data_IF_648810050008
#
_entry.id   IF_648810050008
#
_cell.length_a   1.000
_cell.length_b   1.000
_cell.length_c   1.000
_cell.angle_alpha   90.00
_cell.angle_beta   90.00
_cell.angle_gamma   90.00
#
_symmetry.space_group_name_H-M   'P 1'
#
loop_
_entity.id
_entity.type
_entity.pdbx_description
1 polymer ?
#
# COMPACT_ATOMS: atom_id res chain seq x y z
N UNK A 1 -20.39 -7.24 -74.51
CA UNK A 1 -19.32 -7.50 -73.88
C UNK A 1 -19.10 -6.54 -72.97
N UNK A 2 -19.04 -7.09 -71.15
CA UNK A 2 -18.61 -6.15 -70.37
C UNK A 2 -17.36 -5.23 -70.58
N UNK A 3 -17.09 -4.27 -69.62
CA UNK A 3 -17.44 -3.75 -68.36
C UNK A 3 -17.42 -2.48 -68.04
N UNK A 4 -18.19 -1.16 -67.83
CA UNK A 4 -18.23 -1.00 -66.47
C UNK A 4 -17.01 0.21 -65.90
N UNK A 5 -17.32 1.49 -66.06
CA UNK A 5 -16.29 2.47 -65.31
C UNK A 5 -17.45 2.38 -63.85
N UNK A 6 -17.31 3.37 -62.56
CA UNK A 6 -15.99 3.49 -61.89
C UNK A 6 -16.36 3.87 -60.10
N UNK A 7 -15.70 4.25 -59.59
CA UNK A 7 -15.30 5.23 -58.38
C UNK A 7 -15.42 4.73 -57.18
N UNK A 8 -14.29 4.68 -56.59
CA UNK A 8 -13.93 5.43 -55.23
C UNK A 8 -14.90 4.92 -54.06
N UNK A 9 -14.20 4.90 -53.31
CA UNK A 9 -14.59 5.19 -51.21
C UNK A 9 -13.01 5.24 -50.73
N UNK A 10 -12.66 6.10 -49.57
CA UNK A 10 -11.21 5.66 -48.92
C UNK A 10 -12.38 5.14 -47.75
N UNK A 11 -11.12 5.01 -46.63
CA UNK A 11 -11.62 4.36 -45.29
C UNK A 11 -11.69 2.83 -45.22
N UNK A 12 -10.73 2.15 -44.86
CA UNK A 12 -10.93 0.82 -44.28
C UNK A 12 -9.72 0.71 -43.30
N UNK A 13 -8.87 1.45 -43.17
CA UNK A 13 -7.36 1.28 -42.59
C UNK A 13 -7.29 1.11 -41.25
N UNK A 14 -8.26 1.23 -40.07
CA UNK A 14 -8.35 1.94 -38.89
C UNK A 14 -8.90 0.94 -38.11
N UNK A 15 -9.33 0.06 -38.53
CA UNK A 15 -10.23 -0.95 -37.71
C UNK A 15 -9.45 -2.67 -37.91
N UNK A 16 -8.50 -2.77 -38.24
CA UNK A 16 -7.97 -4.23 -38.06
C UNK A 16 -6.69 -4.41 -37.15
N UNK A 17 -6.05 -2.95 -36.86
CA UNK A 17 -5.03 -3.27 -35.86
C UNK A 17 -5.46 -3.68 -34.43
N UNK A 18 -7.20 -2.95 -33.98
CA UNK A 18 -7.46 -3.46 -32.97
C UNK A 18 -8.10 -4.73 -32.75
N UNK A 19 -8.24 -5.58 -33.67
CA UNK A 19 -9.33 -6.42 -33.09
C UNK A 19 -7.47 -7.54 -33.32
N UNK A 20 -6.55 -7.48 -33.88
CA UNK A 20 -5.31 -8.45 -33.91
C UNK A 20 -4.57 -8.40 -32.68
N UNK A 21 -4.50 -6.87 -31.62
CA UNK A 21 -4.08 -6.84 -30.75
C UNK A 21 -4.78 -7.28 -29.57
N UNK A 22 -6.72 -7.36 -29.50
CA UNK A 22 -7.23 -7.89 -28.95
C UNK A 22 -7.47 -9.00 -28.89
N UNK A 23 -6.73 -10.00 -30.15
CA UNK A 23 -6.72 -11.35 -30.20
C UNK A 23 -5.13 -11.77 -29.44
N UNK A 24 -4.15 -10.82 -30.15
CA UNK A 24 -3.06 -11.35 -29.29
C UNK A 24 -2.84 -11.18 -27.88
N UNK A 25 -3.88 -10.27 -27.29
CA UNK A 25 -3.96 -10.20 -25.92
C UNK A 25 -4.44 -11.21 -25.46
N UNK A 26 -5.67 -11.89 -26.32
CA UNK A 26 -6.84 -13.28 -25.90
C UNK A 26 -5.83 -14.38 -25.86
N UNK A 27 -4.76 -14.54 -26.70
CA UNK A 27 -4.06 -15.32 -27.09
C UNK A 27 -2.98 -15.56 -25.72
N UNK A 28 -2.29 -14.18 -25.13
CA UNK A 28 -1.62 -14.15 -24.61
C UNK A 28 -1.66 -14.48 -23.37
N UNK A 29 -3.33 -14.05 -22.68
CA UNK A 29 -4.00 -14.94 -21.62
C UNK A 29 -4.30 -16.30 -21.33
N UNK A 30 -4.34 -17.08 -22.94
CA UNK A 30 -4.98 -17.84 -22.87
C UNK A 30 -3.86 -19.00 -23.22
N UNK A 31 -2.70 -18.58 -23.73
CA UNK A 31 -1.14 -19.39 -23.40
C UNK A 31 -0.70 -18.66 -22.12
N UNK A 32 -0.89 -18.08 -21.39
CA UNK A 32 -0.72 -17.73 -20.14
C UNK A 32 -0.85 -18.00 -18.88
N UNK A 33 -2.04 -18.90 -19.31
CA UNK A 33 -3.13 -19.74 -18.66
C UNK A 33 -2.64 -21.47 -18.95
N UNK A 34 -2.10 -21.62 -20.06
CA UNK A 34 -1.81 -23.31 -20.28
C UNK A 34 -0.47 -23.80 -20.43
N UNK A 35 0.46 -22.39 -20.10
CA UNK A 35 2.22 -23.15 -19.70
C UNK A 35 2.09 -23.73 -18.39
N UNK A 36 1.02 -23.53 -17.44
CA UNK A 36 1.29 -24.05 -16.27
C UNK A 36 0.61 -25.07 -15.40
N UNK A 37 0.54 -25.94 -16.44
CA UNK A 37 -0.04 -27.33 -16.35
C UNK A 37 1.10 -28.87 -15.84
N UNK A 38 2.55 -28.34 -16.54
CA UNK A 38 3.70 -29.17 -16.04
C UNK A 38 4.84 -29.05 -14.95
N UNK A 39 4.09 -28.98 -13.91
CA UNK A 39 5.93 -30.04 -13.02
C UNK A 39 4.65 -30.38 -11.39
N UNK A 40 5.04 -31.24 -11.59
CA UNK A 40 5.04 -31.85 -9.62
C UNK A 40 5.70 -31.81 -8.75
N UNK A 41 5.74 -30.48 -8.64
CA UNK A 41 6.66 -29.51 -7.70
C UNK A 41 6.34 -29.26 -6.61
N UNK A 42 6.75 -29.90 -5.10
CA UNK A 42 6.14 -28.94 -3.80
C UNK A 42 5.24 -27.88 -3.63
N UNK A 43 4.50 -27.68 -3.23
CA UNK A 43 3.59 -26.43 -2.58
C UNK A 43 5.07 -25.98 -1.70
N UNK A 44 5.19 -24.48 -2.23
CA UNK A 44 6.10 -23.73 -1.89
C UNK A 44 5.35 -22.65 -0.57
N UNK A 45 4.98 -24.30 -0.05
CA UNK A 45 4.72 -23.88 1.27
C UNK A 45 5.13 -22.66 2.45
N UNK A 46 6.84 -23.48 2.40
CA UNK A 46 8.15 -22.23 2.79
C UNK A 46 7.69 -21.02 2.21
N UNK A 47 7.56 -20.63 1.19
CA UNK A 47 7.67 -19.38 1.12
C UNK A 47 5.91 -19.01 1.20
N UNK A 48 4.99 -19.34 1.51
CA UNK A 48 3.85 -18.90 2.00
C UNK A 48 4.26 -18.49 3.22
N UNK A 49 4.32 -19.57 4.45
CA UNK A 49 5.05 -19.41 5.63
C UNK A 49 6.20 -18.02 5.75
N UNK A 50 7.45 -17.92 4.52
CA UNK A 50 7.81 -16.93 5.32
C UNK A 50 7.39 -15.52 5.10
N UNK A 51 6.41 -15.37 3.57
CA UNK A 51 5.60 -14.43 3.70
C UNK A 51 4.55 -13.86 4.63
N UNK A 52 4.20 -14.94 5.37
CA UNK A 52 3.21 -14.89 6.72
C UNK A 52 4.24 -14.02 7.52
N UNK A 53 5.41 -14.63 8.02
CA UNK A 53 5.99 -13.97 9.01
C UNK A 53 6.77 -12.64 8.70
N UNK A 54 6.95 -12.14 7.76
CA UNK A 54 7.43 -10.71 6.63
C UNK A 54 5.90 -9.98 7.26
N UNK A 55 4.48 -10.32 6.49
CA UNK A 55 3.36 -9.45 6.85
C UNK A 55 3.08 -9.57 8.46
N UNK A 56 3.50 -10.19 9.17
CA UNK A 56 2.87 -10.36 10.77
C UNK A 56 4.28 -9.32 11.17
N UNK A 57 5.44 -9.23 10.99
CA UNK A 57 6.14 -7.76 11.26
C UNK A 57 5.78 -6.70 11.15
N UNK A 58 5.22 -6.98 9.27
CA UNK A 58 4.67 -5.25 8.96
C UNK A 58 3.91 -4.63 9.61
N UNK A 59 2.63 -5.59 10.40
CA UNK A 59 1.19 -5.42 11.29
C UNK A 59 2.06 -4.63 12.07
N UNK A 60 3.13 -5.82 13.07
CA UNK A 60 3.31 -5.31 13.92
C UNK A 60 4.07 -3.99 14.24
N UNK A 61 4.74 -3.63 13.41
CA UNK A 61 5.53 -2.23 13.22
C UNK A 61 4.07 -1.45 12.91
N UNK A 62 3.60 -1.13 11.92
CA UNK A 62 2.32 -0.19 11.76
C UNK A 62 1.89 -0.19 13.08
N UNK A 63 1.22 -1.31 14.04
CA UNK A 63 0.73 -0.70 15.17
C UNK A 63 1.72 -0.04 16.10
N UNK A 64 3.13 -0.25 16.28
CA UNK A 64 3.92 0.62 16.95
C UNK A 64 4.19 1.96 16.50
N UNK A 65 3.88 2.67 14.61
CA UNK A 65 3.67 3.64 14.58
C UNK A 65 2.87 4.08 15.34
N UNK A 66 1.68 3.55 14.78
CA UNK A 66 0.80 4.23 15.45
C UNK A 66 0.66 4.83 16.70
N UNK A 67 1.30 4.08 17.60
CA UNK A 67 1.27 4.11 18.85
C UNK A 67 2.35 5.15 19.05
N UNK A 68 3.65 5.19 18.62
CA UNK A 68 4.66 6.49 18.46
C UNK A 68 4.16 7.79 18.43
N UNK A 69 3.03 7.84 17.14
CA UNK A 69 2.29 9.25 16.48
C UNK A 69 1.34 9.44 17.26
N UNK A 70 0.45 8.97 18.65
CA UNK A 70 -0.26 9.17 19.32
C UNK A 70 0.12 9.83 20.77
N UNK A 71 1.62 9.10 20.60
CA UNK A 71 2.61 9.58 21.94
C UNK A 71 3.13 11.25 21.49
N UNK A 72 3.06 11.34 20.26
CA UNK A 72 3.68 12.92 19.76
C UNK A 72 2.70 13.48 19.92
N UNK A 73 1.30 13.06 19.57
CA UNK A 73 0.13 14.05 19.46
C UNK A 73 -0.19 14.77 20.62
N UNK A 74 -0.05 13.54 21.54
CA UNK A 74 -0.54 13.83 23.44
C UNK A 74 0.88 14.76 24.08
N UNK A 75 2.08 14.60 23.34
CA UNK A 75 3.22 15.27 23.94
C UNK A 75 2.82 16.77 23.52
N UNK A 76 2.35 17.09 22.05
CA UNK A 76 2.66 18.07 21.42
C UNK A 76 1.18 18.75 21.70
N UNK A 77 0.22 18.40 22.38
CA UNK A 77 -1.04 18.55 23.27
C UNK A 77 -0.95 19.56 24.59
N UNK A 78 0.24 18.98 25.38
CA UNK A 78 0.92 19.27 26.92
C UNK A 78 0.03 17.70 27.55
N UNK A 79 -0.84 16.82 26.92
CA UNK A 79 -1.65 15.80 27.52
C UNK A 79 -0.17 15.02 28.36
N UNK A 80 0.93 14.50 27.87
CA UNK A 80 1.81 13.85 28.11
C UNK A 80 3.10 14.74 28.35
N UNK A 81 3.54 15.20 29.60
CA UNK A 81 4.88 15.85 29.75
C UNK A 81 6.22 15.07 28.63
N UNK A 82 7.55 15.65 28.73
CA UNK A 82 8.41 15.15 27.72
C UNK A 82 9.13 14.20 28.10
N UNK A 83 9.63 13.56 29.13
CA UNK A 83 9.91 12.68 29.93
C UNK A 83 9.24 11.51 29.43
N UNK A 84 7.68 11.24 30.05
CA UNK A 84 6.86 10.39 29.89
C UNK A 84 7.09 10.08 28.12
N UNK A 85 6.80 10.92 27.34
CA UNK A 85 6.51 10.82 26.17
C UNK A 85 7.75 10.52 25.78
N UNK A 86 9.30 10.71 25.97
CA UNK A 86 10.79 9.93 25.80
C UNK A 86 10.64 8.77 25.65
N UNK A 87 10.10 8.04 27.35
CA UNK A 87 9.95 6.90 27.75
C UNK A 87 9.16 6.05 26.74
N UNK A 88 8.03 6.10 26.42
CA UNK A 88 7.14 5.54 25.46
C UNK A 88 7.75 5.23 24.23
N UNK A 89 8.14 6.30 23.45
CA UNK A 89 8.72 6.31 21.96
C UNK A 89 10.11 6.04 22.35
N UNK A 90 11.16 5.55 23.21
CA UNK A 90 12.24 4.79 23.67
C UNK A 90 11.74 3.26 23.61
N UNK A 91 10.53 2.76 24.22
CA UNK A 91 9.91 1.30 24.28
C UNK A 91 9.19 0.98 22.88
N UNK A 92 8.69 1.96 22.03
CA UNK A 92 8.03 1.76 20.52
C UNK A 92 9.51 1.42 19.32
N UNK A 93 10.62 2.50 20.07
CA UNK A 93 12.14 1.78 19.03
C UNK A 93 12.80 0.95 19.47
N UNK A 94 12.99 0.31 21.01
CA UNK A 94 13.36 -1.00 20.82
C UNK A 94 12.38 -2.38 20.87
N UNK A 95 10.98 -1.69 20.81
CA UNK A 95 10.04 -2.95 19.54
C UNK A 95 10.75 -2.71 18.55
N UNK A 96 10.66 -1.78 17.81
CA UNK A 96 10.83 -1.52 16.40
C UNK A 96 11.95 -2.24 15.99
N UNK A 97 13.34 -2.10 16.28
CA UNK A 97 14.54 -2.80 16.72
C UNK A 97 14.27 -4.46 16.82
N UNK A 98 13.77 -4.60 17.68
CA UNK A 98 13.59 -5.85 18.08
C UNK A 98 13.02 -7.31 17.01
N UNK A 99 11.72 -6.05 16.15
CA UNK A 99 11.09 -6.69 14.85
C UNK A 99 12.08 -6.60 14.01
N UNK A 100 12.40 -5.92 13.67
CA UNK A 100 13.37 -5.93 12.79
C UNK A 100 14.60 -6.52 13.05
N UNK A 101 15.30 -6.99 13.95
CA UNK A 101 16.26 -8.02 14.38
C UNK A 101 15.38 -9.46 13.63
N UNK A 102 14.79 -9.63 14.60
CA UNK A 102 14.12 -11.00 14.54
C UNK A 102 14.04 -11.38 12.64
N UNK A 103 13.32 -10.31 12.20
CA UNK A 103 13.34 -10.65 10.67
C UNK A 103 14.43 -10.81 9.74
N UNK A 104 15.58 -10.29 10.45
CA UNK A 104 16.87 -9.97 9.51
C UNK A 104 17.08 -11.04 9.76
N UNK A 105 16.92 -12.06 10.88
CA UNK A 105 17.64 -13.37 10.85
C UNK A 105 16.77 -14.78 10.40
N UNK A 106 15.74 -14.20 9.80
CA UNK A 106 14.88 -14.65 9.13
C UNK A 106 15.64 -15.66 7.66
N UNK A 107 16.16 -16.82 7.76
CA UNK A 107 16.17 -17.93 6.45
C UNK A 107 15.91 -17.38 5.48
N UNK A 108 16.45 -16.85 4.51
CA UNK A 108 15.91 -16.25 3.01
C UNK A 108 16.46 -17.02 1.47
N UNK A 109 15.89 -17.86 0.63
CA UNK A 109 17.03 -18.60 -0.34
C UNK A 109 16.78 -17.02 -1.08
N UNK A 110 17.65 -17.33 -2.60
CA UNK A 110 17.70 -16.33 -3.35
C UNK A 110 16.42 -15.25 -4.37
N UNK A 111 15.19 -16.50 -4.10
CA UNK A 111 13.82 -15.95 -4.32
C UNK A 111 13.17 -14.97 -3.45
N UNK A 112 13.46 -15.55 -2.38
CA UNK A 112 13.34 -14.43 -0.96
C UNK A 112 14.18 -13.46 -0.45
N UNK A 113 14.90 -13.57 -0.98
CA UNK A 113 16.11 -12.05 -0.25
C UNK A 113 15.06 -10.97 -0.92
N UNK A 114 14.65 -10.83 -2.53
CA UNK A 114 13.86 -9.42 -2.52
C UNK A 114 13.04 -8.81 -2.10
N UNK A 115 12.27 -9.86 -1.05
CA UNK A 115 11.17 -9.23 -0.51
C UNK A 115 11.60 -9.33 1.51
N UNK A 116 12.35 -9.96 1.51
CA UNK A 116 12.97 -9.14 2.69
C UNK A 116 13.77 -8.45 3.24
N UNK A 117 14.88 -7.97 2.07
CA UNK A 117 15.41 -6.88 1.83
C UNK A 117 14.58 -5.41 1.88
N UNK A 118 13.21 -5.10 0.63
CA UNK A 118 12.56 -4.35 1.44
C UNK A 118 11.66 -4.50 2.44
N UNK A 119 11.37 -5.60 2.85
CA UNK A 119 10.83 -5.58 4.44
C UNK A 119 11.82 -4.74 5.30
N UNK A 120 12.85 -4.61 5.73
CA UNK A 120 14.24 -4.71 6.10
C UNK A 120 14.57 -2.72 6.32
N UNK A 121 14.18 -2.18 4.50
CA UNK A 121 14.31 -0.86 4.06
C UNK A 121 13.41 -0.22 4.65
N UNK A 122 11.75 -0.43 4.75
CA UNK A 122 10.51 -0.23 5.63
C UNK A 122 10.93 -0.27 6.80
N UNK A 123 11.29 -1.12 7.04
CA UNK A 123 11.92 -1.15 8.82
C UNK A 123 12.52 -0.47 9.61
N UNK A 124 13.24 0.03 8.45
CA UNK A 124 14.97 0.83 9.02
C UNK A 124 14.50 2.22 8.75
N UNK A 125 13.38 2.57 7.74
CA UNK A 125 12.90 4.03 7.74
C UNK A 125 11.97 4.14 8.71
N UNK A 126 11.33 2.98 9.52
CA UNK A 126 10.54 3.46 10.53
C UNK A 126 11.13 3.55 11.64
N UNK A 127 12.22 2.75 12.23
CA UNK A 127 13.18 3.19 12.93
C UNK A 127 13.42 4.57 13.08
N UNK A 128 14.64 4.53 12.24
CA UNK A 128 14.51 6.49 11.81
C UNK A 128 13.32 7.87 11.97
N UNK A 129 12.46 7.11 11.53
CA UNK A 129 11.42 7.81 11.62
C UNK A 129 11.46 8.14 13.48
N UNK A 130 10.50 7.24 14.40
CA UNK A 130 10.83 7.24 16.03
C UNK A 130 12.18 7.70 16.41
N UNK A 131 13.09 7.89 15.63
CA UNK A 131 14.55 8.26 16.46
C UNK A 131 14.68 9.51 16.19
N UNK A 132 14.37 10.05 15.20
CA UNK A 132 14.09 11.38 14.96
C UNK A 132 13.58 12.13 15.55
N UNK A 133 11.91 11.45 15.91
CA UNK A 133 11.16 12.23 16.16
C UNK A 133 11.62 12.28 18.04
N UNK A 134 12.01 11.75 18.53
CA UNK A 134 12.78 11.42 19.82
C UNK A 134 13.67 12.21 20.00
N UNK A 135 14.32 12.74 19.29
CA UNK A 135 15.68 13.38 18.82
C UNK A 135 15.02 15.08 18.70
N UNK A 136 14.14 15.06 18.04
CA UNK A 136 13.21 15.90 17.99
C UNK A 136 12.58 16.61 18.96
N UNK A 137 12.38 15.80 20.36
CA UNK A 137 11.87 16.26 21.18
C UNK A 137 13.28 16.80 22.08
N UNK A 138 14.45 16.58 22.16
CA UNK A 138 15.62 16.68 22.81
C UNK A 138 16.12 18.34 22.66
N UNK A 139 15.46 18.53 20.90
CA UNK A 139 16.37 20.37 21.01
C UNK A 139 15.55 21.09 21.44
N UNK A 140 15.66 22.70 21.47
CA UNK A 140 15.34 23.80 21.20
C UNK A 140 13.85 23.59 20.94
N UNK A 141 12.90 24.20 21.39
CA UNK A 141 11.64 24.20 20.93
C UNK A 141 11.28 24.61 19.58
N UNK A 142 11.12 23.28 18.80
CA UNK A 142 11.53 23.42 17.48
C UNK A 142 10.52 24.61 16.85
N UNK A 143 11.07 25.18 15.56
CA UNK A 143 10.52 26.22 14.48
C UNK A 143 9.23 25.80 13.89
N UNK A 144 8.54 25.98 13.39
CA UNK A 144 7.73 25.66 11.94
C UNK A 144 8.26 25.05 11.24
N UNK A 145 9.31 25.90 10.55
CA UNK A 145 10.16 25.08 9.80
C UNK A 145 10.48 23.75 9.81
N UNK A 146 11.56 23.27 11.09
CA UNK A 146 12.09 22.34 11.72
C UNK A 146 10.94 21.14 11.26
N UNK A 147 9.96 21.28 12.09
CA UNK A 147 8.95 20.77 11.66
C UNK A 147 8.27 20.77 10.38
N UNK A 148 8.29 21.37 9.32
CA UNK A 148 8.28 21.11 8.24
C UNK A 148 9.06 20.23 7.31
N UNK A 149 10.30 20.37 7.86
CA UNK A 149 11.65 19.71 6.63
C UNK A 149 11.44 18.43 7.54
N UNK A 150 11.46 18.11 8.54
CA UNK A 150 11.45 16.92 9.83
C UNK A 150 10.23 16.47 8.85
N UNK A 151 8.77 16.27 8.61
CA UNK A 151 7.89 15.66 8.19
C UNK A 151 8.62 15.82 6.73
N UNK A 152 8.53 16.60 5.68
CA UNK A 152 8.79 16.49 4.70
C UNK A 152 9.96 14.70 4.06
N UNK A 153 11.19 15.74 4.52
CA UNK A 153 12.30 14.34 4.67
C UNK A 153 11.79 12.81 5.18
N UNK A 154 11.09 12.66 6.11
CA UNK A 154 10.92 11.03 6.70
C UNK A 154 9.39 10.99 6.02
N UNK A 155 8.08 11.31 4.85
CA UNK A 155 7.31 11.19 4.68
C UNK A 155 7.96 11.14 3.24
N UNK A 156 9.03 11.55 2.35
CA UNK A 156 9.02 11.32 0.62
C UNK A 156 9.84 9.74 1.48
N UNK A 157 10.76 9.65 2.29
CA UNK A 157 11.49 8.37 2.62
C UNK A 157 10.05 6.99 2.57
N UNK A 158 9.62 7.27 3.13
CA UNK A 158 8.65 6.31 4.08
C UNK A 158 7.80 6.04 2.99
N UNK A 159 7.57 6.61 2.00
CA UNK A 159 6.58 6.41 0.39
C UNK A 159 7.13 5.87 -0.43
N UNK A 160 8.61 6.21 -0.66
CA UNK A 160 9.54 5.26 -1.41
C UNK A 160 9.78 3.97 -1.00
N UNK A 161 10.10 4.38 0.25
CA UNK A 161 10.44 2.26 0.64
C UNK A 161 9.14 1.28 0.29
N UNK A 162 7.72 2.25 0.85
CA UNK A 162 6.99 1.28 0.69
C UNK A 162 5.91 1.11 -0.54
N UNK A 163 6.74 1.67 -2.09
CA UNK A 163 6.26 1.57 -2.59
C UNK A 163 7.45 0.07 -3.47
N UNK A 164 8.41 0.83 -2.73
CA UNK A 164 9.37 -0.70 -3.54
C UNK A 164 8.63 -2.28 -2.36
N UNK A 165 8.25 -2.13 -1.10
CA UNK A 165 7.74 -3.32 -0.71
C UNK A 165 6.77 -3.59 -1.53
N UNK A 166 5.51 -2.93 -1.66
CA UNK A 166 4.69 -3.26 -2.88
C UNK A 166 5.18 -4.12 -3.99
N UNK A 167 6.22 -3.07 -4.59
CA UNK A 167 6.52 -3.59 -5.99
C UNK A 167 7.05 -5.52 -5.67
N UNK A 168 8.52 -5.57 -4.54
CA UNK A 168 8.74 -6.69 -4.18
C UNK A 168 7.60 -7.67 -3.90
N UNK A 169 6.52 -7.42 -2.92
CA UNK A 169 5.63 -8.65 -2.75
C UNK A 169 5.20 -8.57 -4.64
N UNK A 170 5.09 -7.81 -5.44
CA UNK A 170 4.13 -8.09 -6.97
C UNK A 170 5.42 -9.05 -7.51
N UNK A 171 7.19 -9.10 -7.43
CA UNK A 171 7.37 -9.52 -8.22
C UNK A 171 7.63 -11.09 -7.42
N UNK A 172 7.44 -11.16 -6.11
CA UNK A 172 7.37 -12.51 -5.46
C UNK A 172 6.52 -12.91 -5.81
N UNK A 173 4.70 -12.70 -6.70
CA UNK A 173 3.82 -13.58 -6.44
C UNK A 173 4.03 -14.43 -7.52
N UNK A 174 4.87 -14.76 -8.27
CA UNK A 174 5.01 -15.56 -9.40
C UNK A 174 6.01 -16.89 -9.02
N UNK A 175 6.35 -16.31 -7.76
CA UNK A 175 6.80 -17.44 -6.86
C UNK A 175 6.49 -18.38 -5.78
N UNK A 176 5.10 -17.41 -5.58
CA UNK A 176 4.21 -17.65 -4.37
C UNK A 176 3.20 -18.10 -5.07
N UNK A 177 2.70 -18.14 -6.45
CA UNK A 177 2.02 -19.42 -7.28
C UNK A 177 2.40 -20.34 -7.38
N UNK A 178 4.07 -20.61 -7.66
CA UNK A 178 4.41 -22.13 -8.09
C UNK A 178 4.07 -22.85 -7.26
N UNK A 179 3.38 -24.00 -7.03
CA UNK A 179 3.10 -24.76 -6.25
C UNK A 179 1.95 -24.63 -5.32
N UNK A 180 1.80 -23.57 -5.41
CA UNK A 180 -0.13 -22.96 -4.21
C UNK A 180 -1.32 -23.80 -5.35
N UNK A 181 -2.06 -24.09 -4.03
CA UNK A 181 -2.89 -24.71 -4.71
C UNK A 181 -4.03 -24.87 -2.67
N UNK A 182 -5.52 -25.10 -3.59
CA UNK A 182 -6.68 -24.46 -3.12
C UNK A 182 -6.40 -23.08 -2.46
N UNK A 183 -7.05 -22.68 -1.15
CA UNK A 183 -7.05 -21.54 -0.58
C UNK A 183 -5.87 -20.64 -0.37
N UNK A 184 -4.43 -21.30 -0.76
CA UNK A 184 -3.23 -20.02 -0.83
C UNK A 184 -3.03 -19.62 -2.04
N UNK A 185 -3.41 -21.00 -2.73
CA UNK A 185 -3.43 -20.10 -4.25
C UNK A 185 -4.45 -18.69 -4.57
N UNK A 186 -5.63 -19.10 -3.77
CA UNK A 186 -6.86 -18.23 -4.21
C UNK A 186 -6.40 -16.91 -3.47
N UNK A 187 -5.63 -16.83 -1.92
CA UNK A 187 -5.07 -15.87 -1.57
C UNK A 187 -3.99 -15.13 -2.86
N UNK A 188 -3.18 -15.81 -3.05
CA UNK A 188 -2.25 -14.72 -3.84
C UNK A 188 -3.00 -14.80 -5.25
N UNK A 189 -3.76 -14.80 -5.55
CA UNK A 189 -4.44 -14.87 -7.23
C UNK A 189 -5.15 -13.17 -6.75
N UNK A 190 -6.01 -13.04 -5.32
CA UNK A 190 -6.90 -12.03 -4.88
C UNK A 190 -5.66 -10.84 -4.89
N UNK A 191 -4.58 -11.17 -4.00
CA UNK A 191 -3.17 -10.39 -3.87
C UNK A 191 -2.80 -9.70 -5.05
N UNK A 192 -2.24 -10.45 -6.14
CA UNK A 192 -1.72 -10.09 -7.18
C UNK A 192 -3.02 -9.18 -7.69
N UNK A 193 -4.02 -9.49 -8.23
CA UNK A 193 -5.35 -8.51 -8.10
C UNK A 193 -5.15 -6.85 -7.95
N UNK A 194 -5.01 -6.84 -5.98
CA UNK A 194 -5.20 -6.11 -5.13
C UNK A 194 -3.95 -5.29 -5.35
N UNK A 195 -2.79 -6.02 -5.40
CA UNK A 195 -1.17 -5.38 -5.24
C UNK A 195 -1.34 -4.03 -6.05
N UNK A 196 -1.64 -3.69 -7.42
CA UNK A 196 -1.55 -2.42 -8.41
C UNK A 196 -2.38 -1.67 -7.64
N UNK A 197 -3.68 -1.50 -7.15
CA UNK A 197 -4.60 -0.71 -6.85
C UNK A 197 -4.14 -0.16 -5.67
N UNK A 198 -3.24 -1.03 -4.62
CA UNK A 198 -2.71 -0.69 -3.38
C UNK A 198 -1.62 0.82 -3.82
N UNK A 199 -0.88 0.36 -4.24
CA UNK A 199 0.50 1.74 -5.37
C UNK A 199 -0.68 2.33 -5.61
N UNK A 200 -1.10 2.61 -6.56
CA UNK A 200 -1.90 3.65 -6.63
C UNK A 200 -2.45 4.51 -5.79
N UNK A 201 -3.13 3.52 -4.78
CA UNK A 201 -3.44 4.33 -3.76
C UNK A 201 -2.41 5.30 -2.38
N UNK A 202 -1.16 4.24 -2.52
CA UNK A 202 -0.07 4.83 -1.98
C UNK A 202 0.18 5.84 -2.75
N UNK A 203 0.58 5.79 -4.21
CA UNK A 203 1.27 7.44 -5.05
C UNK A 203 -0.20 8.36 -4.74
N UNK A 204 -1.21 8.31 -4.66
CA UNK A 204 -2.56 9.08 -4.35
C UNK A 204 -2.03 9.42 -3.05
N UNK A 205 -1.70 9.22 -1.89
CA UNK A 205 -1.76 9.93 -0.67
C UNK A 205 -0.68 10.45 -0.09
N UNK A 206 0.62 9.69 -1.03
CA UNK A 206 1.63 11.15 -0.94
C UNK A 206 1.73 11.92 -1.88
N UNK A 207 1.19 12.01 -3.17
CA UNK A 207 0.86 13.77 -3.86
C UNK A 207 -0.01 14.19 -3.36
N UNK A 208 -1.17 14.14 -2.33
CA UNK A 208 -1.79 14.63 -1.42
C UNK A 208 -0.53 15.50 -0.46
N UNK A 209 -0.02 14.50 0.20
CA UNK A 209 0.58 14.52 1.37
C UNK A 209 2.02 15.76 1.12
N UNK A 210 2.71 15.31 0.39
CA UNK A 210 3.18 16.52 -0.97
C UNK A 210 3.19 17.82 -0.99
N UNK A 211 1.35 17.79 -1.88
CA UNK A 211 1.10 19.16 -1.66
C UNK A 211 0.34 19.85 -0.34
N UNK A 212 0.14 19.19 0.32
CA UNK A 212 -0.34 19.77 1.83
C UNK A 212 1.06 20.59 2.08
N UNK A 213 2.28 19.97 2.17
CA UNK A 213 3.39 19.99 3.08
C UNK A 213 3.91 21.45 2.22
N UNK A 214 4.04 20.99 1.31
CA UNK A 214 4.32 22.31 0.46
C UNK A 214 3.54 23.88 0.32
N UNK A 215 2.67 23.37 0.86
CA UNK A 215 1.54 24.91 0.80
C UNK A 215 1.11 24.77 -0.64
N UNK A 216 0.97 24.10 -1.67
CA UNK A 216 0.79 24.21 -3.01
C UNK A 216 -0.52 24.84 -3.41
N UNK A 217 0.09 26.22 -4.28
CA UNK A 217 -1.11 26.86 -4.68
C UNK A 217 -2.12 26.13 -5.39
N UNK A 218 -2.01 24.66 -6.12
CA UNK A 218 -3.00 24.06 -6.94
C UNK A 218 -2.99 23.18 -6.35
N UNK A 219 -3.17 23.44 -4.85
CA UNK A 219 -3.70 21.86 -3.64
C UNK A 219 -5.42 21.43 -4.17
N UNK A 220 -5.96 22.62 -4.66
CA UNK A 220 -7.39 22.74 -4.88
C UNK A 220 -7.40 21.94 -6.02
N UNK A 221 -6.82 21.94 -7.33
CA UNK A 221 -6.93 21.30 -8.85
C UNK A 221 -6.18 19.68 -7.95
N UNK A 222 -5.17 19.87 -7.12
CA UNK A 222 -4.37 18.25 -7.03
C UNK A 222 -5.54 17.29 -5.97
N UNK A 223 -6.31 18.22 -5.58
CA UNK A 223 -7.19 17.38 -4.22
C UNK A 223 -8.52 16.96 -5.31
N UNK A 224 -8.76 17.68 -5.67
CA UNK A 224 -10.07 17.25 -7.16
C UNK A 224 -9.56 16.44 -8.33
N UNK A 225 -8.56 16.16 -8.62
CA UNK A 225 -8.07 15.30 -9.06
C UNK A 225 -8.48 13.64 -8.31
N UNK A 226 -7.46 13.86 -7.27
CA UNK A 226 -7.37 12.79 -6.42
C UNK A 226 -8.51 12.04 -5.61
N UNK A 227 -9.83 12.92 -5.82
CA UNK A 227 -10.92 12.67 -5.04
C UNK A 227 -11.56 11.29 -6.52
N UNK A 228 -11.59 12.02 -7.94
CA UNK A 228 -11.98 11.48 -9.03
C UNK A 228 -11.10 9.37 -9.10
N UNK A 229 -9.77 9.87 -8.71
CA UNK A 229 -8.86 8.85 -8.88
C UNK A 229 -9.06 7.89 -7.58
N UNK A 230 -9.40 8.21 -6.32
CA UNK A 230 -9.73 7.61 -5.17
C UNK A 230 -11.35 6.87 -5.60
N UNK A 231 -12.45 7.13 -6.19
CA UNK A 231 -13.23 6.68 -6.23
C UNK A 231 -13.51 5.68 -7.14
N UNK A 232 -12.34 5.96 -8.46
CA UNK A 232 -12.42 5.23 -9.51
C UNK A 232 -11.50 3.82 -9.17
N UNK A 233 -10.79 4.13 -7.81
CA UNK A 233 -9.79 2.86 -6.95
C UNK A 233 -10.86 1.45 -6.53
N UNK A 234 -11.84 3.03 -5.71
CA UNK A 234 -12.72 1.83 -4.74
C UNK A 234 -13.63 1.19 -5.72
N UNK A 235 -13.81 1.66 -6.76
CA UNK A 235 -14.62 1.13 -7.99
C UNK A 235 -14.48 -0.32 -8.40
N UNK A 236 -13.08 -0.24 -8.59
CA UNK A 236 -11.98 -1.10 -9.01
C UNK A 236 -12.15 -2.27 -8.47
N UNK A 237 -12.09 -2.12 -6.86
CA UNK A 237 -11.98 -3.26 -5.41
C UNK A 237 -13.19 -3.82 -5.87
N UNK A 238 -14.21 -3.00 -5.71
CA UNK A 238 -15.72 -3.25 -5.26
C UNK A 238 -16.03 -3.77 -6.46
N UNK A 239 -15.51 -4.33 -7.88
CA UNK A 239 -15.29 -4.71 -9.18
C UNK A 239 -14.56 -6.23 -9.18
N UNK A 240 -14.49 -6.17 -8.64
CA UNK A 240 -13.83 -7.64 -8.14
C UNK A 240 -14.11 -8.05 -7.15
N UNK A 241 -13.97 -9.77 -7.60
CA UNK A 241 -15.16 -11.35 -7.51
C UNK A 241 -14.05 -11.98 -6.19
N UNK A 242 -13.32 -11.79 -5.09
CA UNK A 242 -13.03 -12.50 -4.17
C UNK A 242 -13.30 -13.94 -3.93
N UNK A 243 -12.51 -15.16 -3.71
CA UNK A 243 -12.98 -16.21 -3.10
C UNK A 243 -13.48 -16.19 -1.85
N UNK A 244 -14.49 -16.78 -1.19
CA UNK A 244 -15.16 -16.82 0.02
C UNK A 244 -13.95 -16.54 1.13
N UNK A 245 -12.71 -17.38 0.53
CA UNK A 245 -11.61 -17.53 1.41
C UNK A 245 -10.81 -16.10 2.07
N UNK A 246 -11.06 -15.28 0.91
CA UNK A 246 -10.21 -13.85 0.99
C UNK A 246 -11.37 -12.64 1.52
N UNK A 247 -13.03 -12.97 1.41
CA UNK A 247 -13.60 -12.12 1.21
C UNK A 247 -13.26 -11.13 2.10
N UNK A 248 -13.47 -11.11 3.64
CA UNK A 248 -12.95 -10.36 4.95
C UNK A 248 -11.75 -9.13 4.62
N UNK A 249 -10.43 -10.22 3.92
CA UNK A 249 -9.81 -9.27 3.34
C UNK A 249 -9.77 -8.19 2.18
N UNK A 250 -10.89 -8.63 1.60
CA UNK A 250 -11.28 -7.83 0.40
C UNK A 250 -12.18 -7.00 1.01
N UNK A 251 -12.95 -6.69 1.80
CA UNK A 251 -13.93 -5.96 2.50
C UNK A 251 -13.32 -4.97 3.50
N UNK A 252 -11.97 -5.03 4.10
CA UNK A 252 -11.44 -3.92 4.76
C UNK A 252 -10.66 -3.52 3.60
N UNK A 253 -9.94 -4.17 2.45
CA UNK A 253 -9.27 -3.47 1.20
C UNK A 253 -10.10 -1.82 1.07
N UNK A 254 -11.29 -2.33 0.79
CA UNK A 254 -12.74 -1.44 0.10
C UNK A 254 -12.87 -0.45 1.15
N UNK A 255 -12.55 -1.00 2.85
CA UNK A 255 -13.22 -0.16 3.82
C UNK A 255 -11.60 1.20 3.39
N UNK A 256 -10.64 0.66 3.35
CA UNK A 256 -9.26 1.04 3.10
C UNK A 256 -9.71 2.55 1.89
N UNK A 257 -10.20 1.64 0.77
CA UNK A 257 -10.36 2.86 -0.54
C UNK A 257 -11.31 4.47 0.15
N UNK A 258 -12.77 3.50 0.38
CA UNK A 258 -13.48 4.79 1.18
C UNK A 258 -12.68 5.63 2.39
N UNK A 259 -12.44 5.48 2.79
CA UNK A 259 -11.23 6.24 3.75
C UNK A 259 -10.35 6.92 2.96
N UNK A 260 -9.66 6.74 1.89
CA UNK A 260 -8.61 7.58 1.25
C UNK A 260 -9.72 8.32 0.55
N UNK A 261 -10.73 8.09 -0.10
CA UNK A 261 -11.36 9.24 -0.83
C UNK A 261 -11.68 10.25 0.18
N UNK A 262 -12.26 9.70 1.43
CA UNK A 262 -12.60 10.90 2.45
C UNK A 262 -11.92 11.93 2.65
N UNK A 263 -10.61 11.39 2.98
CA UNK A 263 -9.07 11.67 3.06
C UNK A 263 -8.91 12.91 1.97
N UNK A 264 -9.15 12.32 0.73
CA UNK A 264 -8.78 13.63 -0.38
C UNK A 264 -10.23 14.55 -0.99
N UNK A 265 -11.19 14.02 -0.04
CA UNK A 265 -12.54 15.43 -0.19
C UNK A 265 -11.96 15.99 1.35
N UNK A 266 -11.59 15.73 2.54
CA UNK A 266 -10.88 16.94 3.72
C UNK A 266 -10.04 17.51 3.17
N UNK A 267 -9.07 17.20 2.16
CA UNK A 267 -7.93 18.18 1.62
C UNK A 267 -8.77 18.86 0.35
N UNK A 268 -9.69 18.44 -0.09
CA UNK A 268 -9.85 19.43 -1.46
C UNK A 268 -10.90 20.87 -0.62
N UNK A 269 -11.68 20.14 0.49
CA UNK A 269 -12.27 21.24 1.43
C UNK A 269 -11.50 21.96 1.80
N UNK A 270 -10.33 21.55 3.09
CA UNK A 270 -9.18 22.44 3.35
C UNK A 270 -8.49 23.29 2.21
N UNK A 271 -8.48 22.85 0.92
CA UNK A 271 -7.64 23.87 0.18
C UNK A 271 -8.84 25.00 -0.25
N UNK A 272 -9.99 25.16 -0.43
CA UNK A 272 -11.39 26.00 -0.07
C UNK A 272 -11.23 26.87 0.80
N UNK A 273 -11.05 26.23 2.17
CA UNK A 273 -11.44 27.19 3.33
C UNK A 273 -9.99 26.52 4.48
N UNK A 274 -9.20 27.52 4.46
CA UNK A 274 -7.93 27.66 5.72
C UNK A 274 -8.56 27.27 7.09
N UNK A 275 -9.59 27.35 7.54
CA UNK A 275 -9.96 27.32 8.27
C UNK A 275 -9.56 26.67 9.36
N UNK A 276 -10.17 26.58 10.98
CA UNK A 276 -9.32 24.83 12.01
C UNK A 276 -10.18 24.16 11.74
N UNK A 277 -11.59 24.31 11.55
CA UNK A 277 -12.92 23.35 11.14
C UNK A 277 -12.22 22.12 10.25
N UNK A 278 -11.26 22.74 8.64
CA UNK A 278 -11.43 22.09 7.35
C UNK A 278 -9.86 21.05 7.90
N UNK A 279 -8.61 21.95 8.47
CA UNK A 279 -7.77 21.41 9.27
C UNK A 279 -8.27 19.97 10.20
N UNK A 280 -9.21 20.66 11.18
CA UNK A 280 -9.31 19.11 11.88
C UNK A 280 -10.22 18.28 11.03
N UNK A 281 -10.97 18.32 9.88
CA UNK A 281 -11.21 17.34 8.90
C UNK A 281 -10.70 16.25 8.51
N UNK A 282 -9.66 17.03 8.17
CA UNK A 282 -8.12 16.49 7.53
C UNK A 282 -7.69 15.39 8.02
N UNK A 283 -7.41 15.81 9.52
CA UNK A 283 -6.97 15.02 10.93
C UNK A 283 -7.79 14.06 10.95
N UNK A 284 -9.37 14.25 11.27
CA UNK A 284 -10.11 13.27 11.54
C UNK A 284 -9.82 11.68 10.46
N UNK A 285 -9.98 12.34 9.20
CA UNK A 285 -9.85 11.75 7.99
C UNK A 285 -8.71 10.97 7.94
N UNK A 286 -7.76 11.67 8.17
CA UNK A 286 -5.95 10.80 7.57
C UNK A 286 -5.87 9.76 8.87
N UNK A 287 -6.70 10.31 10.39
CA UNK A 287 -6.76 8.86 11.43
C UNK A 287 -7.50 8.04 10.88
N UNK A 288 -8.88 8.13 10.43
CA UNK A 288 -9.58 6.94 9.34
C UNK A 288 -8.90 6.25 8.28
N UNK A 289 -7.96 6.64 7.30
CA UNK A 289 -6.89 6.20 6.45
C UNK A 289 -6.44 5.17 7.28
N UNK A 290 -5.45 6.04 8.24
CA UNK A 290 -4.54 4.83 8.75
C UNK A 290 -5.20 3.87 9.58
N UNK A 291 -6.14 3.89 10.09
CA UNK A 291 -6.59 2.90 11.21
C UNK A 291 -7.21 2.09 9.95
N UNK A 292 -7.73 2.36 8.56
CA UNK A 292 -8.06 1.28 7.83
C UNK A 292 -7.41 0.26 7.01
N UNK A 293 -6.16 1.70 7.21
CA UNK A 293 -4.93 0.46 6.06
C UNK A 293 -4.46 -0.51 7.31
N UNK A 294 -4.51 -0.20 8.49
CA UNK A 294 -4.13 -1.25 9.63
C UNK A 294 -4.74 -2.37 9.54
N UNK A 295 -6.01 -2.32 9.66
CA UNK A 295 -7.02 -3.44 9.70
C UNK A 295 -7.13 -4.01 8.61
N UNK A 296 -7.07 -3.38 7.42
CA UNK A 296 -6.92 -4.18 6.21
C UNK A 296 -5.15 -5.07 6.06
N UNK A 297 -4.93 -4.58 6.45
CA UNK A 297 -3.16 -5.79 6.60
C UNK A 297 -3.47 -6.57 7.86
N UNK A 298 -3.89 -6.10 8.62
CA UNK A 298 -4.56 -7.43 9.74
C UNK A 298 -5.64 -8.69 8.71
N UNK A 299 -6.56 -7.98 8.26
CA UNK A 299 -7.40 -9.10 7.47
C UNK A 299 -6.68 -9.74 6.68
N UNK A 300 -6.15 -9.11 5.82
CA UNK A 300 -4.46 -9.76 4.95
C UNK A 300 -4.16 -10.93 5.20
N UNK A 301 -3.22 -10.41 6.85
CA UNK A 301 -2.59 -11.18 7.42
C UNK A 301 -3.28 -12.96 7.82
N UNK A 302 -4.52 -12.46 8.36
CA UNK A 302 -5.37 -13.65 8.97
C UNK A 302 -6.13 -14.22 7.55
N UNK A 303 -6.00 -13.60 6.34
CA UNK A 303 -6.40 -14.35 5.53
C UNK A 303 -5.20 -15.72 5.14
N UNK A 304 -3.98 -15.12 5.02
CA UNK A 304 -3.06 -15.81 4.63
C UNK A 304 -3.03 -17.27 5.73
N UNK A 305 -3.04 -16.32 6.61
CA UNK A 305 -3.01 -17.76 8.26
C UNK A 305 -4.05 -18.50 7.89
N UNK A 306 -5.15 -18.66 7.71
CA UNK A 306 -6.26 -19.27 7.41
C UNK A 306 -6.12 -20.41 6.21
N UNK A 307 -5.61 -19.90 4.96
CA UNK A 307 -5.36 -20.49 4.23
C UNK A 307 -4.14 -21.47 3.98
N UNK A 308 -3.25 -21.23 5.05
CA UNK A 308 -2.32 -22.11 5.57
C UNK A 308 -2.83 -23.08 6.74
N UNK A 309 -3.70 -23.04 7.69
CA UNK A 309 -4.23 -23.83 7.88
C UNK A 309 -4.81 -24.89 7.74
N UNK A 310 -5.65 -25.11 6.90
CA UNK A 310 -7.00 -25.46 6.01
C UNK A 310 -6.53 -26.80 5.73
N UNK A 311 -5.10 -26.74 5.25
CA UNK A 311 -4.26 -28.01 4.75
C UNK A 311 -3.68 -28.82 5.48
N UNK A 312 -3.55 -28.71 6.55
CA UNK A 312 -3.83 -29.82 7.74
C UNK A 312 -5.07 -30.88 7.82
#
# INVERSE_FOLDING_TARGET
FCLSSPTLRPSQALHREGDEQELLSRRLLVAGLLLWLAAPGYCDEAFARFDLELNRGLVEQNRSLLEAAQVMEEWASGRLDSQGARRALGQQLEQLKGIRARLAGLPANSEQKPLRTAFLDVSSASIELVEAARAFQQGPDPDRKALKSFASDHLERSGQVQARWLTAQEQALGQAMRGAHGQVLSYYVWLGGVLPLRRQSLELAQSLQAALLREDPDLGAIAGQAIRRAIRLSSQVQASRPAASVQAAHEALLAEQVALARLCEGVALHAQDKSADSASRVRRYSRQFTRATLEAEERRLAALEAALRQKR
#
